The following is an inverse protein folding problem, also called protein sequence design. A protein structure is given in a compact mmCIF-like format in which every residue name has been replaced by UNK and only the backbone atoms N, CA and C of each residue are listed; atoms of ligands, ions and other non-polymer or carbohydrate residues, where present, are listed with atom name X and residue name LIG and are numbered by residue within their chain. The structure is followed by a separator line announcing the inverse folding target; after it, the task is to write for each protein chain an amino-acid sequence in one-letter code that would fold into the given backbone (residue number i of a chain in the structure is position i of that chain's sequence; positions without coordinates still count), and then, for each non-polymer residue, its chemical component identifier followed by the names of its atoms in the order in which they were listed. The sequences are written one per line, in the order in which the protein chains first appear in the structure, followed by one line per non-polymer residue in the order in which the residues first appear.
data_IF_595875577759
#
_entry.id   IF_595875577759
#
_cell.length_a   1.000
_cell.length_b   1.000
_cell.length_c   1.000
_cell.angle_alpha   90.00
_cell.angle_beta   90.00
_cell.angle_gamma   90.00
#
_symmetry.space_group_name_H-M   'P 1'
#
loop_
_entity.id
_entity.type
_entity.pdbx_description
1 polymer ?
#
# COMPACT_ATOMS: atom_id res chain seq x y z
N UNK A 1 19.54 -14.19 -56.68
CA UNK A 1 18.64 -13.85 -55.56
C UNK A 1 17.59 -12.99 -56.03
N UNK A 2 15.50 -13.50 -55.66
CA UNK A 2 14.76 -12.77 -55.42
C UNK A 2 14.52 -11.88 -54.56
N UNK A 3 14.22 -10.37 -55.84
CA UNK A 3 14.41 -9.32 -54.60
C UNK A 3 12.87 -9.59 -54.19
N UNK A 4 12.74 -9.31 -53.38
CA UNK A 4 11.23 -9.56 -52.29
C UNK A 4 11.02 -7.78 -52.33
N UNK A 5 9.07 -8.19 -52.64
CA UNK A 5 8.46 -6.95 -53.45
C UNK A 5 8.17 -6.14 -52.10
N UNK A 6 8.86 -5.48 -51.76
CA UNK A 6 8.63 -4.88 -50.28
C UNK A 6 7.48 -3.64 -50.39
N UNK A 7 7.09 -3.40 -51.24
CA UNK A 7 6.03 -2.76 -51.58
C UNK A 7 4.18 -3.62 -51.69
N UNK A 8 4.40 -4.85 -51.35
CA UNK A 8 3.49 -5.90 -51.70
C UNK A 8 2.45 -5.79 -50.21
N UNK A 9 0.94 -5.62 -50.24
CA UNK A 9 0.62 -6.10 -49.08
C UNK A 9 0.55 -7.32 -48.29
N UNK A 10 1.17 -8.19 -48.73
CA UNK A 10 1.33 -9.47 -48.39
C UNK A 10 2.59 -9.41 -47.34
N UNK A 11 3.98 -8.53 -48.31
CA UNK A 11 4.96 -8.56 -47.78
C UNK A 11 4.94 -7.73 -46.37
N UNK A 12 3.69 -6.51 -46.41
CA UNK A 12 3.67 -5.58 -45.51
C UNK A 12 2.72 -6.10 -43.84
N UNK A 13 1.56 -7.32 -44.10
CA UNK A 13 1.43 -8.03 -43.22
C UNK A 13 1.84 -8.66 -42.73
N UNK A 14 2.86 -9.89 -43.35
CA UNK A 14 3.89 -10.90 -42.64
C UNK A 14 4.83 -10.11 -41.97
N UNK A 15 5.43 -8.88 -42.35
CA UNK A 15 6.88 -8.19 -41.74
C UNK A 15 6.32 -7.91 -40.20
N UNK A 16 4.54 -7.03 -40.32
CA UNK A 16 3.75 -6.53 -39.46
C UNK A 16 3.93 -7.85 -38.29
N UNK A 17 3.56 -8.63 -38.55
CA UNK A 17 3.18 -9.95 -37.86
C UNK A 17 3.91 -10.66 -37.06
N UNK A 18 5.05 -10.82 -37.73
CA UNK A 18 6.76 -11.09 -37.19
C UNK A 18 7.27 -10.15 -36.27
N UNK A 19 7.12 -8.80 -36.38
CA UNK A 19 7.25 -7.65 -35.69
C UNK A 19 6.61 -7.96 -34.03
N UNK A 20 5.43 -7.92 -34.46
CA UNK A 20 4.67 -8.10 -33.61
C UNK A 20 4.39 -9.00 -32.88
N UNK A 21 4.69 -10.69 -32.91
CA UNK A 21 4.80 -11.36 -32.84
C UNK A 21 6.43 -11.31 -31.57
N UNK A 22 7.61 -11.03 -32.30
CA UNK A 22 8.81 -10.76 -31.54
C UNK A 22 8.77 -9.68 -30.02
N UNK A 23 7.84 -9.08 -30.63
CA UNK A 23 7.71 -7.75 -29.17
C UNK A 23 6.77 -8.37 -28.43
N UNK A 24 5.80 -9.33 -28.62
CA UNK A 24 5.31 -9.75 -27.43
C UNK A 24 5.43 -10.58 -26.82
N UNK A 25 6.51 -11.42 -27.66
CA UNK A 25 7.62 -12.51 -27.02
C UNK A 25 8.47 -11.61 -26.03
N UNK A 26 9.04 -10.93 -26.40
CA UNK A 26 9.88 -10.21 -25.55
C UNK A 26 9.71 -9.49 -24.44
N UNK A 27 8.13 -8.79 -24.75
CA UNK A 27 7.72 -8.50 -23.33
C UNK A 27 6.89 -9.51 -22.46
N UNK A 28 6.57 -10.37 -22.75
CA UNK A 28 6.28 -11.98 -21.65
C UNK A 28 7.34 -12.22 -20.88
N UNK A 29 8.40 -12.54 -22.24
CA UNK A 29 9.29 -13.08 -21.38
C UNK A 29 10.09 -11.85 -19.93
N UNK A 30 10.44 -10.85 -20.19
CA UNK A 30 10.57 -9.80 -19.08
C UNK A 30 9.58 -9.55 -18.24
N UNK A 31 8.46 -9.70 -18.67
CA UNK A 31 7.12 -9.64 -17.50
C UNK A 31 7.30 -10.82 -16.48
N UNK A 32 7.69 -12.03 -17.12
CA UNK A 32 8.30 -13.07 -16.80
C UNK A 32 9.14 -13.51 -15.83
N UNK A 33 10.50 -12.92 -16.34
CA UNK A 33 11.87 -12.94 -15.45
C UNK A 33 11.42 -11.53 -14.03
N UNK A 34 10.94 -10.59 -14.19
CA UNK A 34 10.86 -10.16 -13.11
C UNK A 34 9.57 -10.08 -12.33
N UNK A 35 8.57 -10.69 -12.36
CA UNK A 35 7.10 -10.99 -11.81
C UNK A 35 7.46 -11.64 -10.27
N UNK A 36 8.85 -12.18 -9.76
CA UNK A 36 9.04 -12.41 -8.30
C UNK A 36 9.54 -11.22 -7.53
N UNK A 37 10.36 -10.51 -8.43
CA UNK A 37 11.08 -9.18 -7.88
C UNK A 37 10.09 -8.24 -7.14
N UNK A 38 8.99 -8.10 -8.55
CA UNK A 38 7.69 -7.07 -8.31
C UNK A 38 6.82 -7.33 -7.15
N UNK A 39 6.51 -8.86 -7.24
CA UNK A 39 5.75 -9.60 -5.79
C UNK A 39 6.43 -9.04 -4.25
N UNK A 40 8.12 -9.56 -4.59
CA UNK A 40 8.59 -9.37 -3.58
C UNK A 40 8.47 -7.68 -3.02
N UNK A 41 8.59 -6.75 -3.84
CA UNK A 41 9.04 -5.35 -3.58
C UNK A 41 7.48 -4.86 -3.73
N UNK A 42 6.06 -5.26 -3.58
CA UNK A 42 4.84 -5.31 -3.35
C UNK A 42 4.39 -5.32 -2.13
N UNK A 43 5.13 -6.50 -1.82
CA UNK A 43 4.75 -7.05 -0.28
C UNK A 43 5.91 -6.47 0.54
N UNK A 44 7.14 -5.96 0.07
CA UNK A 44 7.97 -5.06 1.28
C UNK A 44 7.39 -3.72 1.32
N UNK A 45 6.57 -3.36 0.02
CA UNK A 45 5.86 -2.12 -0.14
C UNK A 45 4.44 -1.92 0.94
N UNK A 46 3.81 -2.79 0.98
CA UNK A 46 2.54 -3.02 2.17
C UNK A 46 3.35 -2.87 3.40
N UNK A 47 4.38 -3.98 3.54
CA UNK A 47 4.76 -4.30 4.99
C UNK A 47 5.13 -2.62 5.82
N UNK A 48 5.83 -1.94 4.57
CA UNK A 48 6.48 -0.76 4.66
C UNK A 48 5.58 0.57 5.28
N UNK A 49 4.04 -0.03 4.60
CA UNK A 49 3.17 1.18 4.86
C UNK A 49 2.09 1.16 6.10
N UNK A 50 2.55 -0.78 6.80
CA UNK A 50 1.64 -1.22 7.72
C UNK A 50 2.46 -0.56 8.95
N UNK A 51 3.60 -0.50 8.89
CA UNK A 51 5.35 -0.09 10.01
C UNK A 51 4.59 1.30 9.80
N UNK A 52 4.78 2.12 8.73
CA UNK A 52 4.28 3.50 8.57
C UNK A 52 3.10 4.18 9.57
N UNK A 53 1.98 3.43 9.49
CA UNK A 53 0.85 3.55 10.21
C UNK A 53 1.18 3.36 11.80
N UNK A 54 2.11 3.28 12.42
CA UNK A 54 2.66 2.40 13.73
C UNK A 54 3.64 3.41 14.19
N UNK A 55 3.80 4.72 13.40
CA UNK A 55 4.94 5.65 13.63
C UNK A 55 6.46 5.35 13.25
N UNK A 56 6.54 3.92 12.54
CA UNK A 56 7.45 3.33 12.49
C UNK A 56 8.15 3.53 11.16
N UNK A 57 8.42 4.86 10.50
CA UNK A 57 9.38 4.88 9.08
C UNK A 57 10.53 4.56 8.84
N UNK A 58 10.84 4.74 7.88
CA UNK A 58 11.96 4.57 7.19
C UNK A 58 12.92 3.48 8.05
N UNK A 59 12.16 1.90 7.91
CA UNK A 59 13.00 1.30 8.64
C UNK A 59 13.92 0.48 7.83
N UNK A 60 14.86 0.54 7.89
CA UNK A 60 16.52 -0.19 6.98
C UNK A 60 16.34 -1.45 6.61
N UNK A 61 15.39 -2.52 7.75
CA UNK A 61 14.71 -3.96 7.42
C UNK A 61 13.81 -3.88 7.72
N UNK A 62 12.85 -3.64 6.92
CA UNK A 62 11.15 -3.65 7.09
C UNK A 62 11.06 -5.19 7.17
N UNK A 63 11.54 -6.22 6.59
CA UNK A 63 10.75 -7.44 7.15
C UNK A 63 11.30 -7.69 8.14
N UNK A 64 12.13 -7.33 8.83
CA UNK A 64 12.76 -7.60 10.40
C UNK A 64 12.15 -7.22 11.00
N UNK A 65 11.62 -5.42 10.82
CA UNK A 65 10.68 -5.08 11.31
C UNK A 65 9.65 -5.24 11.77
N UNK A 66 8.52 -5.72 10.81
CA UNK A 66 7.06 -5.98 10.79
C UNK A 66 7.15 -7.24 11.13
N UNK A 67 7.93 -8.38 11.25
CA UNK A 67 7.87 -9.99 12.41
C UNK A 67 8.01 -9.58 13.25
N UNK A 68 8.96 -8.60 14.08
CA UNK A 68 9.24 -7.75 15.55
C UNK A 68 7.95 -7.42 15.98
N UNK A 69 7.12 -6.38 15.16
CA UNK A 69 5.83 -5.84 15.68
C UNK A 69 4.75 -6.38 15.40
N UNK A 70 4.46 -6.66 14.28
CA UNK A 70 3.17 -7.52 14.35
C UNK A 70 3.30 -9.13 14.86
N UNK A 71 2.12 -9.44 15.68
CA UNK A 71 2.04 -10.47 16.62
C UNK A 71 0.88 -11.32 15.88
N UNK A 72 0.04 -10.80 15.41
CA UNK A 72 -1.26 -11.62 14.91
C UNK A 72 -1.64 -11.01 13.47
N UNK A 73 -2.38 -12.01 12.58
CA UNK A 73 -3.33 -11.81 10.81
C UNK A 73 -4.48 -11.75 11.84
N UNK A 74 -5.67 -11.60 12.17
CA UNK A 74 -7.24 -11.38 12.10
C UNK A 74 -7.98 -11.12 11.17
N UNK A 75 -8.47 -12.52 10.74
CA UNK A 75 -9.23 -12.18 9.49
C UNK A 75 -11.06 -12.52 10.34
N UNK A 76 -11.31 -11.28 9.18
CA UNK A 76 -12.79 -11.22 9.74
C UNK A 76 -13.51 -11.61 8.01
N UNK A 77 -13.26 -11.88 6.89
CA UNK A 77 -13.51 -12.82 5.90
C UNK A 77 -12.21 -12.95 4.80
N UNK A 78 -12.91 -13.70 3.85
CA UNK A 78 -12.08 -13.71 2.89
C UNK A 78 -11.26 -12.59 2.49
N UNK A 79 -11.68 -11.37 2.18
CA UNK A 79 -11.01 -10.00 1.35
C UNK A 79 -10.91 -9.42 3.26
N UNK A 80 -11.24 -9.16 4.34
CA UNK A 80 -10.98 -7.86 4.87
C UNK A 80 -10.19 -8.52 6.24
N UNK A 81 -8.75 -8.38 6.45
CA UNK A 81 -8.08 -8.55 7.68
C UNK A 81 -7.47 -7.43 8.73
N UNK A 82 -7.57 -7.36 9.70
CA UNK A 82 -6.50 -6.22 10.31
C UNK A 82 -5.03 -7.40 11.30
N UNK A 83 -4.56 -6.07 11.52
CA UNK A 83 -2.97 -6.46 12.35
C UNK A 83 -3.25 -6.27 13.89
N UNK A 84 -2.74 -7.23 14.63
CA UNK A 84 -2.73 -7.12 15.88
C UNK A 84 -0.84 -6.98 16.45
N UNK A 85 -0.50 -5.69 16.45
CA UNK A 85 1.14 -5.07 16.41
C UNK A 85 1.06 -4.79 17.96
N UNK A 86 2.04 -4.71 18.58
CA UNK A 86 2.71 -4.28 19.92
C UNK A 86 3.86 -3.43 19.50
N UNK A 87 3.91 -2.17 19.81
CA UNK A 87 4.68 -0.90 19.88
C UNK A 87 4.96 -0.74 21.19
N UNK A 88 6.61 -0.92 21.74
CA UNK A 88 6.52 -0.38 23.11
C UNK A 88 6.37 -0.84 24.30
N UNK A 89 5.95 -1.84 23.50
CA UNK A 89 5.02 -2.87 25.05
C UNK A 89 3.79 -2.41 25.25
N UNK A 90 3.20 -1.95 24.27
CA UNK A 90 1.78 -2.09 23.99
C UNK A 90 0.97 -2.33 22.74
N UNK A 91 -0.52 -2.67 22.74
CA UNK A 91 -1.03 -3.38 21.85
C UNK A 91 -1.47 -2.54 20.60
N UNK A 92 -1.57 -3.04 19.64
CA UNK A 92 -2.19 -1.58 18.72
C UNK A 92 -2.89 -2.54 17.99
N UNK A 93 -4.10 -1.78 17.15
CA UNK A 93 -4.84 -2.70 15.97
C UNK A 93 -4.85 -2.06 14.87
N UNK A 94 -4.36 -2.40 13.66
CA UNK A 94 -3.92 -1.88 12.42
C UNK A 94 -5.12 -2.31 11.43
N UNK A 95 -5.96 -1.55 11.30
CA UNK A 95 -6.95 -1.36 10.10
C UNK A 95 -6.90 -0.95 8.37
N UNK A 96 -6.96 -1.80 7.53
CA UNK A 96 -6.58 -1.54 6.00
C UNK A 96 -7.79 -0.54 5.96
N UNK A 97 -7.73 0.23 5.45
CA UNK A 97 -8.56 1.54 4.42
C UNK A 97 -8.43 1.70 3.26
N UNK A 98 -9.46 1.33 2.17
CA UNK A 98 -9.86 1.56 0.93
C UNK A 98 -11.40 2.49 0.73
N UNK A 99 -11.05 3.31 -0.42
CA UNK A 99 -11.88 4.30 -0.81
C UNK A 99 -11.65 4.67 -2.16
N UNK A 100 -12.34 6.03 -2.34
CA UNK A 100 -12.10 6.29 -3.79
C UNK A 100 -11.85 7.94 -3.46
N UNK A 101 -10.83 7.99 -4.58
CA UNK A 101 -10.34 9.67 -4.14
C UNK A 101 -10.73 10.50 -5.61
N UNK A 102 -10.61 11.53 -5.67
CA UNK A 102 -11.09 12.73 -7.22
C UNK A 102 -10.96 11.58 -8.98
N UNK A 103 -9.53 11.18 -8.76
CA UNK A 103 -8.76 10.55 -10.30
C UNK A 103 -8.61 8.84 -9.52
N UNK A 104 -8.55 8.43 -8.82
CA UNK A 104 -8.21 6.97 -8.14
C UNK A 104 -8.29 6.44 -7.07
N UNK A 105 -8.15 4.95 -6.96
CA UNK A 105 -8.15 4.60 -5.56
C UNK A 105 -7.71 5.55 -4.54
N UNK A 106 -7.95 5.40 -3.24
CA UNK A 106 -7.46 5.56 -2.04
C UNK A 106 -7.73 5.15 -1.40
N UNK A 107 -6.08 4.17 -1.00
CA UNK A 107 -5.83 3.27 0.70
C UNK A 107 -4.88 4.04 1.75
N UNK A 108 -4.91 3.25 2.59
CA UNK A 108 -4.13 3.28 3.58
C UNK A 108 -4.06 2.31 4.84
N UNK A 109 -3.05 2.43 5.71
CA UNK A 109 -3.71 2.20 7.47
C UNK A 109 -3.92 2.89 8.44
N UNK A 110 -5.17 2.87 9.43
CA UNK A 110 -4.99 3.61 10.39
C UNK A 110 -4.81 2.44 11.68
N UNK A 111 -3.66 2.86 12.44
CA UNK A 111 -3.39 2.20 13.76
C UNK A 111 -3.89 2.56 14.51
N UNK A 112 -4.54 2.01 15.59
CA UNK A 112 -6.00 2.18 16.63
C UNK A 112 -5.27 1.79 18.43
N UNK A 113 -5.45 2.46 19.25
CA UNK A 113 -4.34 2.02 20.72
C UNK A 113 -5.36 0.88 21.02
N UNK A 114 -4.94 0.38 22.13
CA UNK A 114 -4.93 -0.86 22.78
C UNK A 114 -6.93 -0.60 22.86
N UNK A 115 -7.18 0.77 23.44
CA UNK A 115 -8.67 1.39 24.01
C UNK A 115 -9.74 1.08 22.95
N UNK A 116 -9.21 0.71 21.50
CA UNK A 116 -10.05 0.23 20.21
C UNK A 116 -10.31 1.55 19.83
N UNK A 117 -10.41 3.03 20.29
CA UNK A 117 -11.07 4.18 20.08
C UNK A 117 -10.00 5.21 20.03
N UNK A 118 -8.75 5.33 20.51
CA UNK A 118 -7.45 6.39 19.96
C UNK A 118 -6.88 6.17 18.85
N UNK A 119 -6.75 6.82 17.56
CA UNK A 119 -5.33 6.62 16.64
C UNK A 119 -4.06 7.14 17.04
N UNK A 120 -3.40 6.08 17.26
CA UNK A 120 -1.86 5.90 17.12
C UNK A 120 -1.09 6.29 16.14
N UNK A 121 -1.83 6.42 14.79
CA UNK A 121 -1.20 7.07 13.84
C UNK A 121 -1.91 6.56 12.30
N UNK A 122 -1.93 6.99 11.45
CA UNK A 122 -2.04 6.67 9.99
C UNK A 122 -1.08 6.38 8.58
N UNK A 123 -1.52 5.82 7.42
CA UNK A 123 -0.86 6.10 6.32
C UNK A 123 -1.62 5.88 5.75
N UNK A 124 -1.57 6.85 4.48
CA UNK A 124 -2.54 6.79 3.62
C UNK A 124 -1.86 7.37 1.89
N UNK A 125 -2.46 6.53 0.85
CA UNK A 125 -1.75 6.48 -0.14
C UNK A 125 -3.30 6.71 -1.68
N UNK A 126 -2.56 7.36 -2.58
CA UNK A 126 -3.18 7.42 -3.40
C UNK A 126 -2.81 6.83 -5.19
N UNK A 127 -3.63 6.51 -6.00
CA UNK A 127 -3.49 6.22 -7.39
C UNK A 127 -3.24 7.06 -8.16
N UNK A 128 -3.68 8.34 -8.22
CA UNK A 128 -3.29 9.27 -9.31
C UNK A 128 -3.97 10.76 -8.73
N UNK A 129 -4.19 10.96 -7.47
CA UNK A 129 -4.13 12.28 -7.51
C UNK A 129 -3.29 13.32 -7.68
N UNK A 130 -3.87 14.52 -7.87
CA UNK A 130 -3.48 15.81 -8.29
C UNK A 130 -1.95 15.97 -7.61
N UNK A 131 -0.82 16.51 -8.12
CA UNK A 131 0.19 16.38 -7.06
C UNK A 131 0.23 18.22 -6.70
N UNK A 132 0.39 18.24 -5.43
CA UNK A 132 0.32 19.49 -4.59
C UNK A 132 -1.74 20.28 -4.37
N UNK A 133 -2.63 19.25 -4.42
CA UNK A 133 -3.65 19.13 -4.24
C UNK A 133 -3.88 17.93 -3.92
N UNK A 134 -4.66 17.17 -4.30
CA UNK A 134 -5.23 15.76 -3.94
C UNK A 134 -4.25 14.59 -3.19
N UNK A 135 -2.84 14.79 -3.70
CA UNK A 135 -1.76 13.82 -3.52
C UNK A 135 -1.24 14.21 -2.40
N UNK A 136 -1.16 15.49 -1.41
CA UNK A 136 -1.34 15.96 -0.25
C UNK A 136 -1.33 15.16 0.88
N UNK A 137 -2.79 14.09 0.50
CA UNK A 137 -2.91 12.96 1.96
C UNK A 137 -2.28 12.12 1.74
N UNK A 138 -1.04 12.09 1.35
CA UNK A 138 0.36 10.82 1.56
C UNK A 138 1.06 12.06 2.68
N UNK A 139 1.52 13.45 2.70
CA UNK A 139 2.06 14.24 2.99
C UNK A 139 2.25 13.84 4.38
N UNK A 140 3.00 13.49 5.06
CA UNK A 140 3.53 13.28 6.85
C UNK A 140 2.36 14.30 7.79
N UNK A 141 2.19 15.46 7.34
CA UNK A 141 1.56 16.22 7.98
C UNK A 141 0.07 16.32 8.33
N UNK A 142 -0.60 16.07 7.19
CA UNK A 142 -1.86 14.94 7.32
C UNK A 142 -2.04 14.28 7.70
N UNK A 143 -0.80 13.12 7.45
CA UNK A 143 -1.33 11.99 8.49
C UNK A 143 -0.69 11.93 9.68
N UNK A 144 -0.08 12.83 10.02
CA UNK A 144 0.04 12.77 11.75
C UNK A 144 -0.83 14.03 12.34
N UNK A 145 -2.07 14.67 11.43
CA UNK A 145 -2.89 15.29 12.04
C UNK A 145 -3.82 14.37 12.83
N UNK A 146 -4.11 13.31 11.54
CA UNK A 146 -5.09 12.32 12.92
C UNK A 146 -4.50 11.54 14.20
N UNK A 147 -3.29 11.53 14.64
CA UNK A 147 -2.65 11.02 15.50
C UNK A 147 -3.53 11.73 17.31
N UNK A 148 -3.90 10.67 18.22
CA UNK A 148 -4.81 11.56 18.99
C UNK A 148 -6.68 11.44 19.26
N UNK A 149 -6.58 11.51 17.71
CA UNK A 149 -8.35 11.99 17.33
C UNK A 149 -9.13 10.40 17.69
N UNK A 150 -10.42 10.50 17.89
CA UNK A 150 -11.43 9.73 18.03
C UNK A 150 -11.95 8.89 16.84
N UNK A 151 -12.07 7.42 17.19
CA UNK A 151 -13.01 6.98 15.90
C UNK A 151 -14.09 7.05 16.58
N UNK A 152 -14.53 6.93 17.39
CA UNK A 152 -16.14 6.57 17.43
C UNK A 152 -16.67 7.60 18.76
N UNK A 153 -18.23 8.23 18.52
CA UNK A 153 -18.90 8.99 19.27
C UNK A 153 -20.30 8.14 19.53
N UNK A 154 -20.45 7.98 20.90
CA UNK A 154 -22.02 7.43 20.97
C UNK A 154 -22.10 6.34 20.16
N UNK A 155 -20.94 5.44 19.72
CA UNK A 155 -21.16 4.13 19.25
C UNK A 155 -20.87 4.00 17.65
N UNK A 156 -21.06 4.67 17.30
CA UNK A 156 -20.98 5.30 15.98
C UNK A 156 -19.91 5.94 15.35
N UNK A 157 -19.08 5.98 14.04
CA UNK A 157 -17.64 6.27 13.14
C UNK A 157 -18.38 7.66 13.48
N UNK A 158 -17.95 8.39 14.10
CA UNK A 158 -17.63 9.98 14.12
C UNK A 158 -16.09 10.60 13.17
N UNK A 159 -15.02 9.63 13.38
CA UNK A 159 -14.07 10.72 13.08
C UNK A 159 -14.01 10.88 11.37
N UNK A 160 -13.87 11.89 11.15
CA UNK A 160 -14.23 12.81 9.49
C UNK A 160 -12.82 13.42 9.61
N UNK A 161 -13.18 14.18 8.05
CA UNK A 161 -12.33 15.14 7.69
C UNK A 161 -12.90 16.08 7.00
N UNK A 162 -12.66 17.18 7.38
CA UNK A 162 -14.33 18.44 6.99
C UNK A 162 -12.89 19.62 6.18
N UNK A 163 -13.02 20.29 5.75
CA UNK A 163 -12.73 21.96 5.07
C UNK A 163 -13.15 22.79 6.45
N UNK A 164 -11.70 23.30 6.74
CA UNK A 164 -11.67 24.23 7.71
C UNK A 164 -12.62 25.16 8.04
N UNK A 165 -13.39 24.91 9.20
CA UNK A 165 -14.62 26.01 9.89
C UNK A 165 -15.40 25.29 8.99
N UNK A 166 -16.11 24.29 8.65
CA UNK A 166 -16.99 23.40 8.00
C UNK A 166 -17.39 21.99 8.66
N UNK A 167 -16.60 21.72 9.89
CA UNK A 167 -17.45 20.54 10.55
C UNK A 167 -18.56 20.79 11.19
N UNK A 168 -19.03 19.74 11.53
CA UNK A 168 -20.99 19.49 11.80
C UNK A 168 -20.72 20.23 13.68
N UNK A 169 -21.97 21.30 13.48
CA UNK A 169 -22.13 22.03 14.94
C UNK A 169 -22.05 20.76 15.72
N UNK A 170 -21.27 21.18 16.83
CA UNK A 170 -21.15 20.30 18.33
C UNK A 170 -20.13 19.23 18.13
N UNK A 171 -19.56 19.12 16.92
CA UNK A 171 -18.45 18.35 16.43
C UNK A 171 -17.15 18.53 17.18
N UNK A 172 -16.87 17.93 18.43
CA UNK A 172 -15.08 18.06 19.02
C UNK A 172 -14.36 18.18 18.10
N UNK A 173 -13.14 18.94 18.26
CA UNK A 173 -11.90 18.85 17.06
C UNK A 173 -11.35 16.91 17.52
N UNK A 174 -11.95 16.88 18.62
CA UNK A 174 -11.33 15.28 18.54
C UNK A 174 -11.63 14.60 17.82
N UNK A 175 -12.58 14.49 16.78
CA UNK A 175 -13.35 13.40 15.58
C UNK A 175 -12.89 13.69 14.75
N UNK A 176 -12.39 14.94 13.98
CA UNK A 176 -11.90 15.20 13.07
C UNK A 176 -10.91 16.14 12.27
N UNK A 177 -10.32 15.76 11.30
CA UNK A 177 -9.37 16.77 10.87
C UNK A 177 -9.44 17.97 9.77
N UNK A 178 -8.45 18.82 9.37
CA UNK A 178 -9.35 19.65 8.52
C UNK A 178 -8.67 19.25 7.28
N UNK A 179 -9.31 19.46 5.82
CA UNK A 179 -8.85 18.36 4.71
C UNK A 179 -7.80 19.52 4.22
N UNK A 180 -7.37 18.48 3.12
CA UNK A 180 -6.25 19.51 2.41
C UNK A 180 -7.24 20.48 1.51
N UNK A 181 -6.14 21.67 1.82
CA UNK A 181 -6.97 22.95 0.51
C UNK A 181 -6.55 22.62 -0.68
N UNK A 182 -7.46 23.22 -1.48
CA UNK A 182 -7.46 22.82 -2.37
C UNK A 182 -8.06 21.43 -2.96
N UNK A 183 -8.02 20.31 -2.14
CA UNK A 183 -8.33 19.08 -2.69
C UNK A 183 -9.39 18.80 -1.66
N UNK A 184 -10.86 19.00 -1.95
CA UNK A 184 -12.08 19.15 -1.09
C UNK A 184 -12.63 17.61 -1.57
N UNK A 185 -12.75 17.66 -3.08
CA UNK A 185 -13.07 16.06 -3.40
C UNK A 185 -12.15 14.82 -3.39
N UNK A 186 -11.29 15.06 -3.60
CA UNK A 186 -10.30 13.61 -2.08
C UNK A 186 -10.39 13.78 -0.92
N UNK A 187 -10.12 15.20 -0.23
CA UNK A 187 -10.59 14.67 1.16
C UNK A 187 -11.99 14.27 1.07
N UNK A 188 -12.95 14.40 0.54
CA UNK A 188 -14.20 13.95 0.95
C UNK A 188 -13.91 12.74 0.35
N UNK A 189 -13.71 11.69 -0.01
CA UNK A 189 -13.19 10.52 0.07
C UNK A 189 -12.00 10.00 0.91
N UNK A 190 -11.33 10.61 1.23
CA UNK A 190 -10.61 10.17 2.75
C UNK A 190 -11.14 10.25 3.92
N UNK A 191 -12.48 11.36 4.06
CA UNK A 191 -13.65 11.27 5.15
C UNK A 191 -14.79 10.01 4.75
N UNK A 192 -15.17 9.52 3.88
CA UNK A 192 -16.09 8.45 3.02
C UNK A 192 -15.00 6.73 3.60
N UNK A 193 -14.08 6.87 2.73
CA UNK A 193 -13.02 5.78 3.29
C UNK A 193 -13.14 5.40 4.57
N UNK A 194 -12.71 6.63 5.97
CA UNK A 194 -12.31 6.13 6.98
C UNK A 194 -13.48 5.50 7.38
N UNK A 195 -15.10 6.50 7.19
CA UNK A 195 -16.18 5.84 8.00
C UNK A 195 -17.06 4.70 7.02
N UNK A 196 -16.59 4.42 5.91
CA UNK A 196 -16.70 2.62 5.37
C UNK A 196 -15.94 1.78 6.07
N UNK A 197 -14.75 1.96 6.07
CA UNK A 197 -13.80 1.11 6.01
C UNK A 197 -14.05 1.17 7.87
N UNK A 198 -13.60 2.14 8.80
CA UNK A 198 -13.81 2.08 10.37
C UNK A 198 -15.15 1.06 10.28
N UNK A 199 -16.18 0.73 10.01
CA UNK A 199 -17.75 0.40 9.97
C UNK A 199 -16.99 -1.15 10.17
N UNK A 200 -16.83 -1.93 9.25
CA UNK A 200 -16.37 -2.98 9.43
C UNK A 200 -15.49 -3.41 10.52
N UNK A 201 -14.32 -2.82 11.60
CA UNK A 201 -13.71 -3.23 12.20
C UNK A 201 -14.18 -3.26 13.78
N UNK A 202 -15.10 -2.08 13.51
CA UNK A 202 -16.25 -2.25 15.38
C UNK A 202 -15.83 -3.36 15.82
N UNK A 203 -16.12 -4.33 15.86
CA UNK A 203 -16.31 -5.28 16.61
C UNK A 203 -15.14 -5.80 16.94
N UNK A 204 -14.43 -6.16 16.17
CA UNK A 204 -12.70 -6.27 16.64
C UNK A 204 -11.95 -5.21 17.11
N UNK A 205 -12.11 -3.67 16.86
CA UNK A 205 -11.74 -3.04 18.17
C UNK A 205 -12.34 -2.84 19.11
N UNK A 206 -13.68 -3.17 19.31
CA UNK A 206 -14.51 -3.58 20.71
C UNK A 206 -14.07 -5.09 21.83
N UNK A 207 -13.26 -5.72 20.90
CA UNK A 207 -12.85 -6.74 21.17
C UNK A 207 -13.54 -7.74 21.55
N UNK A 208 -15.01 -7.77 20.69
CA UNK A 208 -15.94 -8.74 20.13
C UNK A 208 -15.89 -9.58 19.28
N UNK A 209 -14.71 -9.66 18.71
CA UNK A 209 -14.89 -10.30 17.12
C UNK A 209 -14.23 -11.84 17.51
N UNK A 210 -14.71 -12.57 17.02
CA UNK A 210 -14.70 -14.03 16.49
C UNK A 210 -13.71 -14.12 15.98
N UNK A 211 -12.09 -14.71 15.76
CA UNK A 211 -11.84 -14.48 13.84
C UNK A 211 -11.95 -15.67 13.19
N UNK A 212 -11.83 -15.77 11.94
CA UNK A 212 -12.11 -16.27 10.91
C UNK A 212 -11.08 -17.07 10.99
N UNK A 213 -11.14 -18.27 10.48
CA UNK A 213 -9.80 -19.09 9.87
C UNK A 213 -9.59 -18.42 8.72
N UNK A 214 -8.03 -18.49 8.77
CA UNK A 214 -7.43 -18.00 7.59
C UNK A 214 -7.75 -18.92 6.58
N UNK A 215 -8.16 -17.76 5.65
CA UNK A 215 -8.86 -17.93 4.05
C UNK A 215 -7.57 -18.85 3.59
N UNK A 216 -6.41 -18.67 3.28
CA UNK A 216 -5.25 -19.33 2.58
C UNK A 216 -4.39 -20.46 3.68
N UNK A 217 -4.65 -20.84 4.70
CA UNK A 217 -4.76 -21.94 5.42
C UNK A 217 -4.67 -23.12 4.48
N UNK A 218 -3.82 -23.55 4.32
CA UNK A 218 -3.86 -25.11 3.52
C UNK A 218 -3.28 -25.17 1.73
N UNK A 219 -3.69 -23.52 1.33
CA UNK A 219 -2.78 -23.27 0.18
C UNK A 219 -1.47 -23.30 0.04
N UNK A 220 -0.74 -24.12 0.13
CA UNK A 220 0.34 -24.38 -0.24
C UNK A 220 0.80 -24.18 -1.62
N UNK A 221 1.54 -22.66 -1.59
CA UNK A 221 2.00 -22.18 -2.98
C UNK A 221 3.33 -23.55 -3.33
N UNK A 222 3.04 -24.18 -3.93
CA UNK A 222 4.47 -25.01 -4.02
C UNK A 222 5.47 -23.66 -5.17
N UNK A 223 6.15 -23.35 -4.49
CA UNK A 223 6.87 -22.40 -4.60
C UNK A 223 7.92 -23.51 -5.59
N UNK A 224 7.68 -23.34 -7.15
CA UNK A 224 9.22 -24.25 -7.87
C UNK A 224 10.35 -23.82 -7.41
N UNK A 225 11.10 -24.31 -7.00
CA UNK A 225 12.33 -24.18 -6.43
C UNK A 225 13.60 -23.56 -7.52
N UNK A 226 13.29 -22.14 -8.14
CA UNK A 226 13.85 -21.99 -9.28
C UNK A 226 15.44 -22.12 -9.29
N UNK A 227 16.34 -22.91 -9.99
CA UNK A 227 17.29 -23.09 -10.04
C UNK A 227 17.87 -21.73 -9.89
N UNK A 228 18.70 -21.73 -9.25
CA UNK A 228 19.84 -20.07 -9.56
C UNK A 228 20.51 -20.12 -10.17
N UNK A 229 19.92 -19.29 -11.01
CA UNK A 229 21.05 -19.10 -12.53
C UNK A 229 22.53 -18.52 -12.27
N UNK A 230 23.87 -19.26 -11.98
CA UNK A 230 24.81 -18.41 -11.39
C UNK A 230 25.30 -17.03 -11.98
N UNK A 231 25.75 -16.32 -10.65
CA UNK A 231 25.69 -15.19 -11.40
C UNK A 231 26.86 -15.09 -11.86
N UNK A 232 26.61 -14.40 -12.95
CA UNK A 232 27.76 -13.97 -13.98
C UNK A 232 28.84 -12.97 -13.08
N UNK A 233 29.95 -13.15 -13.03
CA UNK A 233 31.27 -12.66 -12.64
C UNK A 233 31.18 -12.03 -13.15
N UNK A 234 31.41 -10.36 -12.40
CA UNK A 234 31.77 -9.17 -13.27
C UNK A 234 33.39 -9.29 -13.30
N UNK A 235 33.91 -8.67 -14.28
CA UNK A 235 35.16 -8.80 -14.57
C UNK A 235 35.67 -7.82 -13.68
N UNK A 236 36.70 -7.94 -12.83
CA UNK A 236 36.92 -7.13 -12.15
C UNK A 236 38.02 -5.82 -12.81
N UNK A 237 37.97 -4.94 -12.57
CA UNK A 237 38.20 -3.97 -12.95
C UNK A 237 39.97 -3.99 -12.63
N UNK A 238 40.84 -3.51 -13.86
CA UNK A 238 42.66 -3.35 -13.82
C UNK A 238 43.00 -2.08 -12.64
N UNK A 239 43.44 -2.30 -11.97
CA UNK A 239 43.87 -1.25 -10.95
C UNK A 239 45.05 -1.02 -12.00
N UNK A 240 44.21 0.72 -11.80
CA UNK A 240 45.48 1.78 -12.13
C UNK A 240 46.74 1.96 -10.90
N UNK A 241 47.82 1.56 -11.81
CA UNK A 241 48.99 1.73 -10.81
C UNK A 241 49.68 3.02 -11.13
N UNK A 242 49.38 3.63 -9.76
CA UNK A 242 49.79 5.35 -9.70
C UNK A 242 51.68 5.13 -10.48
N UNK A 243 51.86 5.79 -11.54
CA UNK A 243 53.17 6.34 -11.83
C UNK A 243 53.46 7.80 -11.21
N UNK A 244 54.02 7.74 -9.80
CA UNK A 244 55.37 8.66 -10.25
C UNK A 244 56.07 9.08 -10.78
N UNK A 245 55.68 10.48 -10.93
CA UNK A 245 56.74 11.46 -11.54
C UNK A 245 56.66 13.25 -11.05
#
# INVERSE_FOLDING_TARGET
MAKLNTNSNVYTIVYATIVVIIAAFLLAFVASALKPTQDANVENDRKSQVLASLNLRDQADIEGKYNEVIKEVVYLSETDSCFKAEVDGQQKTVIPVKGAGLWGGLWGYVAVDADGETVFGTYFSHESETAGLGARIAEQWFQDSFKGKKLFKDGEVALGVYKQGKAPNGLETDYYVDAVTGATLTSNGVDQMLKTSIAKYVEVLKGNAAPVADPNEGVTVEVEEYEVVPTIDHPVEPKVEEMED
#
